data_IF_269184406965
#
_entry.id   IF_269184406965
#
_cell.length_a   1.000
_cell.length_b   1.000
_cell.length_c   1.000
_cell.angle_alpha   90.00
_cell.angle_beta   90.00
_cell.angle_gamma   90.00
#
_symmetry.space_group_name_H-M   'P 1'
#
loop_
_entity.id
_entity.type
_entity.pdbx_description
1 polymer ?
#
# COMPACT_ATOMS: atom_id res chain seq x y z
N UNK A 1 11.47 6.35 12.31
CA UNK A 1 10.63 7.05 11.07
C UNK A 1 9.72 5.72 10.60
N UNK A 2 8.33 6.64 11.24
CA UNK A 2 6.77 5.66 10.71
C UNK A 2 5.88 6.56 10.60
N UNK A 3 5.06 5.89 9.31
CA UNK A 3 4.06 6.53 8.77
C UNK A 3 2.95 6.76 10.06
N UNK A 4 2.28 8.39 10.03
CA UNK A 4 1.39 8.05 11.09
C UNK A 4 -0.13 8.17 10.70
N UNK A 5 -0.32 7.89 9.68
CA UNK A 5 -1.64 7.28 9.22
C UNK A 5 -1.39 7.11 7.60
N UNK A 6 -1.96 5.84 6.83
CA UNK A 6 -2.10 5.56 5.55
C UNK A 6 -4.00 5.77 5.55
N UNK A 7 -4.34 6.49 4.44
CA UNK A 7 -5.43 6.00 3.88
C UNK A 7 -5.81 5.61 2.51
N UNK A 8 -6.56 4.80 2.79
CA UNK A 8 -6.80 4.18 0.85
C UNK A 8 -8.52 4.86 1.08
N UNK A 9 -8.30 4.68 -0.18
CA UNK A 9 -10.10 5.46 -1.02
C UNK A 9 -9.82 4.67 -2.30
N UNK A 10 -11.25 4.15 -2.46
CA UNK A 10 -12.39 4.01 -2.02
C UNK A 10 -12.52 3.20 -0.91
N UNK A 11 -13.31 3.25 0.16
CA UNK A 11 -13.57 2.48 1.61
C UNK A 11 -14.54 1.74 0.95
N UNK A 12 -14.74 0.14 1.09
CA UNK A 12 -14.84 -0.54 0.84
C UNK A 12 -14.98 -1.99 1.91
N UNK A 13 -16.27 -2.52 1.83
CA UNK A 13 -15.94 -3.84 2.62
C UNK A 13 -15.21 -4.69 2.53
N UNK A 14 -15.15 -5.06 0.85
CA UNK A 14 -14.64 -5.92 -0.13
C UNK A 14 -14.17 -5.00 -1.46
N UNK A 15 -13.00 -5.37 -1.85
CA UNK A 15 -12.40 -5.42 -3.28
C UNK A 15 -12.55 -6.26 -4.14
N UNK A 16 -12.17 -5.82 -5.45
CA UNK A 16 -12.39 -6.43 -6.45
C UNK A 16 -10.80 -6.47 -7.01
N UNK A 17 -10.17 -7.55 -8.04
CA UNK A 17 -9.08 -6.93 -8.80
C UNK A 17 -9.61 -5.75 -10.11
N UNK A 18 -8.48 -5.39 -10.39
CA UNK A 18 -9.39 -3.65 -11.15
C UNK A 18 -9.26 -2.71 -10.57
N UNK A 19 -9.84 -3.01 -9.20
CA UNK A 19 -9.94 -1.55 -8.43
C UNK A 19 -8.71 -1.36 -8.40
N UNK A 20 -8.68 0.25 -8.25
CA UNK A 20 -7.96 1.34 -7.92
C UNK A 20 -8.21 1.75 -6.80
N UNK A 21 -6.91 1.82 -5.84
CA UNK A 21 -7.17 2.67 -4.41
C UNK A 21 -5.94 3.51 -4.50
N UNK A 22 -6.61 5.07 -4.16
CA UNK A 22 -5.77 5.89 -3.86
C UNK A 22 -5.61 5.64 -2.64
N UNK A 23 -4.08 5.98 -2.64
CA UNK A 23 -3.59 5.81 -1.24
C UNK A 23 -2.79 7.00 -0.94
N UNK A 24 -2.89 7.54 0.56
CA UNK A 24 -2.31 8.58 1.13
C UNK A 24 -1.24 8.37 2.24
N UNK A 25 0.22 8.44 2.16
CA UNK A 25 0.87 8.19 3.28
C UNK A 25 0.95 9.50 4.08
N UNK A 26 0.54 9.60 5.19
CA UNK A 26 1.15 10.88 6.08
C UNK A 26 1.93 10.81 7.39
N UNK A 27 2.88 11.45 7.09
CA UNK A 27 4.24 11.24 8.10
C UNK A 27 4.17 11.87 9.17
N UNK A 28 4.89 11.63 10.38
CA UNK A 28 4.47 12.52 11.72
C UNK A 28 5.53 13.49 11.71
N UNK A 29 6.53 13.51 10.82
CA UNK A 29 8.25 14.36 10.83
C UNK A 29 8.48 14.01 8.87
N UNK A 30 8.76 15.23 8.56
CA UNK A 30 8.55 15.56 7.44
C UNK A 30 9.94 14.46 6.58
N UNK A 31 9.23 13.66 5.68
CA UNK A 31 9.85 12.94 4.77
C UNK A 31 10.65 13.05 3.85
N UNK A 32 12.09 12.47 3.41
CA UNK A 32 12.49 13.28 1.78
C UNK A 32 13.14 11.79 1.37
N UNK A 33 12.46 10.94 0.33
CA UNK A 33 12.96 9.94 -0.02
C UNK A 33 11.79 9.69 -0.99
N UNK A 34 12.29 8.50 -1.54
CA UNK A 34 11.22 7.81 -2.49
C UNK A 34 10.11 7.00 -1.62
N UNK A 35 8.94 6.66 -2.40
CA UNK A 35 7.83 6.03 -1.32
C UNK A 35 6.98 5.47 -2.39
N UNK A 36 7.19 3.71 -2.14
CA UNK A 36 6.43 3.31 -2.99
C UNK A 36 5.06 2.88 -1.88
N UNK A 37 4.54 2.19 -2.42
CA UNK A 37 2.92 1.41 -2.12
C UNK A 37 2.46 0.18 -2.74
N UNK A 38 2.53 -1.17 -1.70
CA UNK A 38 1.83 -1.85 -2.78
C UNK A 38 0.81 -2.81 -1.68
N UNK A 39 0.35 -3.94 -2.13
CA UNK A 39 -0.68 -4.72 -1.19
C UNK A 39 0.13 -6.15 -1.31
N UNK A 40 0.13 -7.08 -0.32
CA UNK A 40 1.10 -8.01 0.02
C UNK A 40 -0.13 -8.92 0.69
N UNK A 41 -0.35 -9.95 0.50
CA UNK A 41 -1.32 -11.21 1.02
C UNK A 41 -0.67 -11.28 2.52
N UNK A 42 -1.36 -11.86 3.35
CA UNK A 42 -1.48 -12.18 4.60
C UNK A 42 -1.19 -13.77 5.00
N UNK A 43 -2.40 -13.89 4.46
CA UNK A 43 -2.00 -15.66 4.12
C UNK A 43 -1.78 -16.29 2.59
N UNK A 44 -0.84 -17.24 2.91
CA UNK A 44 -0.67 -18.45 1.81
C UNK A 44 0.68 -18.07 1.20
N UNK A 45 1.54 -19.60 0.78
CA UNK A 45 2.68 -20.14 0.91
C UNK A 45 2.80 -19.35 -0.85
N UNK A 46 2.53 -17.96 -0.89
CA UNK A 46 2.95 -17.37 -2.47
C UNK A 46 4.20 -16.64 -2.57
N UNK A 47 4.88 -15.60 -3.63
CA UNK A 47 5.88 -15.09 -3.28
C UNK A 47 5.61 -13.66 -2.90
N UNK A 48 6.37 -13.14 -2.10
CA UNK A 48 6.00 -11.97 -1.40
C UNK A 48 6.20 -10.88 -2.25
N UNK A 49 6.11 -11.26 -3.80
CA UNK A 49 6.40 -10.32 -4.26
C UNK A 49 5.30 -8.97 -4.75
N UNK A 50 5.75 -7.75 -3.77
CA UNK A 50 4.60 -6.65 -3.81
C UNK A 50 5.04 -5.98 -5.18
N UNK A 51 4.13 -6.17 -6.21
CA UNK A 51 4.51 -5.07 -7.09
C UNK A 51 4.03 -3.79 -6.25
N UNK A 52 5.01 -3.30 -6.24
CA UNK A 52 4.86 -1.26 -6.22
C UNK A 52 4.73 -0.52 -6.81
N UNK A 53 3.24 0.66 -6.45
CA UNK A 53 3.52 1.81 -6.77
C UNK A 53 4.26 3.06 -7.13
N UNK A 54 4.92 3.70 -7.68
CA UNK A 54 5.36 4.98 -6.76
C UNK A 54 4.46 6.12 -6.71
N UNK A 55 4.68 6.81 -5.11
CA UNK A 55 3.90 7.43 -4.61
C UNK A 55 4.41 8.66 -4.93
N UNK A 56 3.30 9.85 -5.56
CA UNK A 56 4.02 11.33 -5.51
C UNK A 56 4.14 11.94 -4.41
N UNK A 57 5.17 12.75 -4.22
CA UNK A 57 5.65 13.68 -2.91
C UNK A 57 4.77 15.30 -3.03
N UNK A 58 3.36 15.02 -2.57
CA UNK A 58 2.69 16.64 -2.14
C UNK A 58 2.73 17.41 -1.57
N UNK A 59 3.55 16.77 -0.75
CA UNK A 59 4.08 17.91 0.88
C UNK A 59 5.30 17.67 1.31
N UNK A 60 5.87 18.11 2.33
CA UNK A 60 7.08 17.63 3.49
C UNK A 60 6.44 16.24 4.12
N UNK A 61 5.06 16.22 4.40
CA UNK A 61 4.73 15.09 5.19
C UNK A 61 3.51 14.06 4.03
N UNK A 62 3.41 14.67 3.23
CA UNK A 62 2.17 13.66 2.30
C UNK A 62 2.85 13.17 1.03
N UNK A 63 2.51 11.62 0.58
CA UNK A 63 2.89 10.87 -0.66
C UNK A 63 1.53 10.56 -0.89
N UNK A 64 1.55 10.33 -1.86
CA UNK A 64 0.41 10.32 -2.81
C UNK A 64 0.44 9.35 -3.97
N UNK A 65 -1.12 8.51 -4.02
CA UNK A 65 -0.69 7.97 -5.59
C UNK A 65 -1.31 6.73 -5.46
N UNK A 66 -1.69 5.71 -6.84
CA UNK A 66 -2.40 4.77 -6.78
C UNK A 66 -2.08 3.38 -6.72
N UNK A 67 -2.84 2.88 -5.77
CA UNK A 67 -2.28 1.59 -5.99
C UNK A 67 -3.35 0.43 -6.75
N UNK A 68 -3.11 -0.52 -7.59
CA UNK A 68 -3.74 -1.29 -8.39
C UNK A 68 -4.73 -2.58 -7.47
N UNK A 69 -5.69 -3.06 -7.34
CA UNK A 69 -6.20 -4.40 -6.87
C UNK A 69 -5.49 -5.48 -8.02
N UNK A 70 -5.05 -6.56 -7.60
CA UNK A 70 -4.66 -7.44 -8.87
C UNK A 70 -5.06 -8.98 -8.36
N UNK A 71 -4.90 -9.69 -9.60
CA UNK A 71 -5.65 -11.53 -9.10
C UNK A 71 -5.07 -11.66 -8.00
N UNK A 72 -3.32 -11.64 -8.27
CA UNK A 72 -2.90 -12.02 -7.06
C UNK A 72 -2.96 -11.67 -5.53
N UNK A 73 -3.75 -10.65 -5.81
CA UNK A 73 -4.51 -9.99 -3.98
C UNK A 73 -5.42 -10.29 -3.80
N UNK A 74 -6.29 -11.49 -4.30
CA UNK A 74 -6.97 -12.46 -4.28
C UNK A 74 -7.14 -12.81 -2.55
N UNK A 75 -7.69 -12.68 -1.52
CA UNK A 75 -7.51 -13.11 -0.25
C UNK A 75 -7.59 -11.65 0.66
N UNK A 76 -7.28 -11.79 2.00
CA UNK A 76 -6.68 -11.17 3.18
C UNK A 76 -5.46 -10.46 2.51
N UNK A 77 -5.35 -9.18 2.27
CA UNK A 77 -3.93 -8.67 2.10
C UNK A 77 -4.18 -7.65 3.17
N UNK A 78 -2.99 -6.70 3.31
CA UNK A 78 -2.27 -5.55 3.92
C UNK A 78 -1.81 -4.61 2.68
N UNK A 79 -1.65 -3.38 3.09
CA UNK A 79 -0.67 -2.45 2.04
C UNK A 79 0.37 -2.32 3.57
N UNK A 80 1.28 -2.20 2.32
CA UNK A 80 2.70 -2.01 2.72
C UNK A 80 3.43 -0.93 1.92
N UNK A 81 4.08 -0.21 3.08
CA UNK A 81 4.37 0.94 1.80
C UNK A 81 5.71 0.90 2.21
N UNK A 82 7.33 1.16 1.26
CA UNK A 82 8.65 0.92 0.89
C UNK A 82 9.32 2.48 0.92
N UNK A 83 10.06 2.38 2.09
CA UNK A 83 10.46 4.14 2.38
C UNK A 83 11.82 4.24 1.97
N UNK A 84 12.76 4.68 1.04
CA UNK A 84 13.86 4.70 0.40
C UNK A 84 14.28 6.21 1.04
N UNK A 85 14.94 6.78 2.32
CA UNK A 85 14.98 8.15 2.40
C UNK A 85 16.45 8.36 1.27
N UNK A 86 16.50 9.42 1.32
CA UNK A 86 17.82 9.93 0.59
C UNK A 86 19.09 9.58 1.20
N UNK A 87 19.15 9.71 2.81
CA UNK A 87 19.93 8.99 3.98
C UNK A 87 19.68 7.90 4.40
N UNK A 88 20.31 7.62 4.63
CA UNK A 88 20.15 5.98 5.02
C UNK A 88 19.51 4.33 4.53
N UNK A 89 18.73 3.58 5.28
CA UNK A 89 18.46 2.40 4.95
C UNK A 89 16.98 2.03 4.67
N UNK A 90 16.69 1.33 3.14
CA UNK A 90 15.28 0.76 3.19
C UNK A 90 14.55 0.34 3.57
N UNK A 91 13.19 0.25 4.21
CA UNK A 91 12.97 -0.14 4.77
C UNK A 91 11.29 -0.45 4.36
N UNK A 92 10.75 -1.85 4.46
CA UNK A 92 9.47 -1.97 4.64
C UNK A 92 8.60 -1.77 5.85
N UNK A 93 7.53 -1.17 5.46
CA UNK A 93 6.53 -0.37 7.23
C UNK A 93 5.17 -0.81 6.50
N UNK A 94 4.43 -1.54 7.43
CA UNK A 94 3.24 -1.98 7.38
C UNK A 94 2.46 -0.38 7.67
N UNK A 95 1.41 -0.46 6.69
CA UNK A 95 1.04 1.10 6.59
C UNK A 95 -0.34 1.33 7.53
N UNK A 96 -0.25 0.08 8.54
CA UNK A 96 -1.38 0.52 9.49
C UNK A 96 -1.95 -0.94 9.46
N UNK A 97 -3.17 -1.66 10.41
CA UNK A 97 -3.87 -2.24 10.53
C UNK A 97 -4.83 -3.16 9.74
N UNK A 98 -5.24 -1.94 8.87
CA UNK A 98 -6.50 -2.37 8.27
C UNK A 98 -5.80 -3.05 6.93
N UNK A 99 -6.63 -4.34 7.36
CA UNK A 99 -7.03 -5.39 6.18
C UNK A 99 -7.73 -5.13 5.01
N UNK A 100 -7.31 -5.62 4.09
CA UNK A 100 -8.51 -4.97 2.70
C UNK A 100 -8.72 -6.88 2.04
N UNK A 101 -10.10 -7.08 2.37
CA UNK A 101 -10.55 -7.83 2.04
C UNK A 101 -10.60 -7.98 -0.04
N UNK A 102 -9.97 -9.14 -0.30
CA UNK A 102 -9.93 -8.77 -1.98
C UNK A 102 -10.93 -10.39 -2.61
N UNK A 103 -11.55 -10.23 -3.52
CA UNK A 103 -12.09 -11.12 -3.52
C UNK A 103 -12.40 -11.33 -4.60
N UNK A 104 -12.55 -12.70 -5.77
CA UNK A 104 -12.74 -12.52 -7.13
C UNK A 104 -13.62 -12.00 -7.92
N UNK A 105 -13.78 -11.20 -8.78
CA UNK A 105 -14.92 -10.59 -9.84
C UNK A 105 -16.01 -11.71 -10.67
N UNK A 106 -15.24 -12.52 -10.11
CA UNK A 106 -16.29 -14.17 -11.06
C UNK A 106 -16.19 -15.33 -9.81
N UNK A 107 -16.84 -16.02 -9.56
CA UNK A 107 -16.59 -17.51 -8.96
C UNK A 107 -15.43 -18.28 -10.12
N UNK A 108 -14.16 -18.69 -8.96
CA UNK A 108 -13.45 -19.00 -9.95
C UNK A 108 -14.06 -20.78 -9.86
#
# INVERSE_FOLDING_TARGET
MVIERAEVTPRQEVYHPGDVLNVSLLFRDPFVGQCEAGLVRRSGAGPRTSRRSILARSSGRLYEGQVHVRLDHIGTCALVATLTPVKGETVEVGTGDRLLNVRPTRPL
#
